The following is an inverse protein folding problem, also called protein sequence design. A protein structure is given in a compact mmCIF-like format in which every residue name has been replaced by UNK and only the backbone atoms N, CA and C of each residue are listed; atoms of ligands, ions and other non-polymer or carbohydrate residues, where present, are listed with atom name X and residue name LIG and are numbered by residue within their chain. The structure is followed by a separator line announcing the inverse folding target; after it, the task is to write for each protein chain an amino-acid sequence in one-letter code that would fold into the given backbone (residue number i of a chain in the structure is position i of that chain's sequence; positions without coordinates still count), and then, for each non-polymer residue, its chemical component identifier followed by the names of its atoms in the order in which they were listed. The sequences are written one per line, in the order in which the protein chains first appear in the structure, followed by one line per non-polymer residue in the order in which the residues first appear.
data_IF_894019270560
#
_entry.id   IF_894019270560
#
_cell.length_a   1.000
_cell.length_b   1.000
_cell.length_c   1.000
_cell.angle_alpha   90.00
_cell.angle_beta   90.00
_cell.angle_gamma   90.00
#
_symmetry.space_group_name_H-M   'P 1'
#
loop_
_entity.id
_entity.type
_entity.pdbx_description
1 polymer ?
#
# COMPACT_ATOMS: atom_id res chain seq x y z
N UNK A 1 -17.99 2.90 -8.04
CA UNK A 1 -16.44 2.38 -6.85
C UNK A 1 -17.13 2.86 -5.60
N UNK A 2 -17.22 1.94 -4.69
CA UNK A 2 -17.65 1.93 -3.03
C UNK A 2 -16.25 2.74 -2.54
N UNK A 3 -15.88 2.90 -1.25
CA UNK A 3 -14.90 3.89 -0.83
C UNK A 3 -14.06 2.13 -0.47
N UNK A 4 -14.46 1.22 0.02
CA UNK A 4 -13.45 0.15 0.14
C UNK A 4 -12.95 -0.35 -1.23
N UNK A 5 -13.69 -0.44 -2.54
CA UNK A 5 -13.18 -0.58 -4.01
C UNK A 5 -12.10 0.42 -4.18
N UNK A 6 -12.11 1.50 -3.73
CA UNK A 6 -10.88 2.93 -4.20
C UNK A 6 -9.94 2.34 -3.19
N UNK A 7 -10.40 2.14 -2.05
CA UNK A 7 -9.03 1.76 -0.83
C UNK A 7 -8.34 0.14 -1.14
N UNK A 8 -9.09 -0.73 -1.43
CA UNK A 8 -8.81 -1.58 -2.59
C UNK A 8 -7.87 -1.79 -3.58
N UNK A 9 -8.22 -0.92 -4.46
CA UNK A 9 -7.38 -0.79 -5.85
C UNK A 9 -6.23 0.23 -5.36
N UNK A 10 -6.09 1.35 -4.55
CA UNK A 10 -5.06 1.85 -4.18
C UNK A 10 -3.82 1.02 -3.46
N UNK A 11 -4.55 0.09 -2.41
CA UNK A 11 -3.33 -0.76 -2.15
C UNK A 11 -2.87 -1.59 -2.76
N UNK A 12 -3.47 -2.05 -4.37
CA UNK A 12 -3.18 -3.07 -5.28
C UNK A 12 -2.37 -2.72 -6.23
N UNK A 13 -2.39 -1.47 -6.59
CA UNK A 13 -1.48 -0.13 -7.42
C UNK A 13 0.24 0.13 -6.41
N UNK A 14 -0.05 0.60 -5.44
CA UNK A 14 0.97 0.58 -4.43
C UNK A 14 1.84 -0.64 -4.40
N UNK A 15 1.14 -1.99 -3.67
CA UNK A 15 2.15 -3.16 -3.79
C UNK A 15 2.98 -3.58 -5.05
N UNK A 16 1.92 -3.38 -6.38
CA UNK A 16 2.70 -3.38 -7.59
C UNK A 16 3.89 -2.35 -7.54
N UNK A 17 3.88 -1.63 -7.44
CA UNK A 17 4.96 -0.87 -7.69
C UNK A 17 5.79 -0.70 -6.68
N UNK A 18 5.66 -0.95 -5.36
CA UNK A 18 6.75 -1.42 -4.31
C UNK A 18 7.59 -2.80 -4.83
N UNK A 19 6.82 -4.08 -5.34
CA UNK A 19 7.53 -4.69 -5.93
C UNK A 19 8.19 -4.61 -7.04
N UNK A 20 7.82 -3.69 -7.93
CA UNK A 20 9.09 -3.39 -9.39
C UNK A 20 10.16 -2.23 -8.72
N UNK A 21 9.97 -1.28 -7.79
CA UNK A 21 11.13 -0.87 -7.32
C UNK A 21 12.07 -1.85 -6.65
N UNK A 22 11.37 -2.75 -5.67
CA UNK A 22 12.17 -4.13 -5.15
C UNK A 22 12.89 -4.71 -6.21
N UNK A 23 12.33 -4.85 -7.57
CA UNK A 23 13.02 -5.50 -8.44
C UNK A 23 14.04 -5.18 -9.07
N UNK A 24 14.07 -3.67 -9.27
CA UNK A 24 14.85 -2.70 -9.66
C UNK A 24 15.89 -2.31 -8.94
N UNK A 25 15.59 -2.01 -7.83
CA UNK A 25 16.52 -1.96 -6.57
C UNK A 25 17.63 -3.22 -6.14
N UNK A 26 18.70 -3.23 -5.54
CA UNK A 26 19.59 -4.37 -4.96
C UNK A 26 19.16 -4.34 -3.31
N UNK A 27 18.49 -3.60 -3.12
CA UNK A 27 18.69 -3.18 -1.61
C UNK A 27 16.95 -3.19 -1.06
N UNK A 28 16.21 -3.86 -0.44
CA UNK A 28 15.37 -3.19 0.27
C UNK A 28 15.26 -2.01 1.85
N UNK A 29 16.55 -1.95 2.19
CA UNK A 29 16.44 -0.49 2.68
C UNK A 29 16.56 0.54 2.02
N UNK A 30 16.85 0.25 0.41
CA UNK A 30 16.99 1.86 -0.26
C UNK A 30 15.40 2.70 0.11
N UNK A 31 15.85 4.64 -0.04
CA UNK A 31 14.95 5.49 0.14
C UNK A 31 13.42 5.34 -0.19
N UNK A 32 13.41 5.12 -1.47
CA UNK A 32 12.19 5.12 -2.01
C UNK A 32 11.28 3.80 -1.70
N UNK A 33 11.95 2.77 -1.10
CA UNK A 33 11.18 0.95 -1.15
C UNK A 33 10.70 1.44 0.12
N UNK A 34 11.54 1.93 1.46
CA UNK A 34 11.00 2.26 2.84
C UNK A 34 9.94 3.56 2.39
N UNK A 35 10.16 4.42 1.62
CA UNK A 35 8.88 5.52 1.36
C UNK A 35 7.49 4.98 0.91
N UNK A 36 7.56 3.95 0.01
CA UNK A 36 6.65 3.35 -0.55
C UNK A 36 6.07 1.96 0.62
N UNK A 37 6.56 1.25 1.07
CA UNK A 37 6.00 0.64 2.08
C UNK A 37 5.31 1.77 3.33
N UNK A 38 6.01 2.35 3.96
CA UNK A 38 5.34 3.73 4.39
C UNK A 38 3.52 3.98 4.36
N UNK A 39 3.61 4.24 3.11
CA UNK A 39 2.81 4.46 1.97
C UNK A 39 1.19 3.48 1.90
N UNK A 40 2.22 2.53 1.93
CA UNK A 40 1.74 1.32 2.03
C UNK A 40 0.71 0.60 3.38
N UNK A 41 1.26 0.85 4.30
CA UNK A 41 0.75 0.54 5.38
C UNK A 41 -0.08 1.40 6.41
N UNK A 42 -0.13 2.94 5.75
CA UNK A 42 -0.97 3.76 5.86
C UNK A 42 -2.61 3.52 5.28
N UNK A 43 -2.53 2.67 4.23
CA UNK A 43 -3.48 2.49 3.06
C UNK A 43 -4.11 1.46 3.85
N UNK A 44 -3.25 0.67 4.56
CA UNK A 44 -3.77 -0.78 4.58
C UNK A 44 -4.14 -0.76 6.14
N UNK A 45 -3.51 0.40 7.06
CA UNK A 45 -4.68 0.80 8.50
C UNK A 45 -5.86 1.64 7.99
N UNK A 46 -6.16 2.30 7.19
CA UNK A 46 -7.00 3.48 6.51
C UNK A 46 -8.37 2.19 6.24
N UNK A 47 -7.88 1.21 5.46
CA UNK A 47 -8.70 -0.13 5.24
C UNK A 47 -9.56 -0.96 6.42
N UNK A 48 -8.18 -1.48 7.47
CA UNK A 48 -8.57 -1.90 8.67
C UNK A 48 -9.73 -1.21 9.51
N UNK A 49 -9.54 0.54 9.62
CA UNK A 49 -10.32 1.00 10.47
C UNK A 49 -11.39 1.25 9.70
N UNK A 50 -11.77 1.37 7.65
CA UNK A 50 -13.00 1.62 7.17
C UNK A 50 -14.02 -0.16 7.69
N UNK A 51 -13.38 -0.97 7.53
CA UNK A 51 -13.70 -2.50 7.79
C UNK A 51 -14.17 -2.30 9.53
N UNK A 52 -13.70 -1.81 10.44
CA UNK A 52 -13.97 -1.71 11.83
C UNK A 52 -15.88 -1.02 12.31
N UNK A 53 -15.29 0.33 11.39
CA UNK A 53 -16.68 0.85 11.20
C UNK A 53 -17.99 0.19 10.43
N UNK A 54 -17.57 -0.99 9.37
CA UNK A 54 -18.97 -1.55 8.91
C UNK A 54 -18.97 -2.88 9.80
N UNK A 55 -18.75 -2.94 10.52
CA UNK A 55 -18.67 -3.96 11.61
C UNK A 55 -19.86 -4.23 12.61
#
# INVERSE_FOLDING_TARGET
MSKEELLLKKIEELRSLMNQLISEKADLIDPDVVLLSQKLDILLNEYNEFLRECD
#
